data_IF_107589382849
#
_entry.id   IF_107589382849
#
_cell.length_a   1.000
_cell.length_b   1.000
_cell.length_c   1.000
_cell.angle_alpha   90.00
_cell.angle_beta   90.00
_cell.angle_gamma   90.00
#
_symmetry.space_group_name_H-M   'P 1'
#
loop_
_entity.id
_entity.type
_entity.pdbx_description
1 polymer ?
#
# COMPACT_ATOMS: atom_id res chain seq x y z
N UNK A 1 13.64 3.46 -18.75
CA UNK A 1 12.81 3.50 -17.77
C UNK A 1 12.46 4.47 -17.16
N UNK A 2 11.92 5.68 -17.30
CA UNK A 2 11.06 6.60 -16.72
C UNK A 2 10.90 6.46 -15.33
N UNK A 3 11.91 6.85 -13.79
CA UNK A 3 11.52 6.59 -13.08
C UNK A 3 9.94 6.69 -12.15
N UNK A 4 9.38 6.27 -11.26
CA UNK A 4 8.17 6.51 -10.62
C UNK A 4 8.33 8.64 -10.59
N UNK A 5 7.09 8.55 -11.13
CA UNK A 5 6.65 10.28 -10.95
C UNK A 5 6.00 10.70 -9.77
N UNK A 6 7.03 10.59 -8.63
CA UNK A 6 6.84 10.89 -7.09
C UNK A 6 7.50 12.42 -6.90
N UNK A 7 6.17 13.05 -6.21
CA UNK A 7 6.44 14.57 -5.63
C UNK A 7 7.90 14.11 -4.57
N UNK A 8 8.15 15.31 -4.15
CA UNK A 8 9.93 14.91 -3.28
C UNK A 8 9.41 14.66 -2.00
N UNK A 9 7.72 14.76 -1.32
CA UNK A 9 7.44 13.92 -0.04
C UNK A 9 6.94 12.16 -0.21
N UNK A 10 6.55 11.92 -1.67
CA UNK A 10 6.37 10.58 -1.97
C UNK A 10 7.68 9.57 -1.97
N UNK A 11 9.12 10.52 -2.40
CA UNK A 11 10.34 10.14 -2.95
C UNK A 11 10.98 9.75 -1.87
N UNK A 12 10.63 10.86 -0.63
CA UNK A 12 11.39 10.58 0.51
C UNK A 12 10.98 9.18 1.49
N UNK A 13 9.36 8.99 1.14
CA UNK A 13 8.75 8.14 1.52
C UNK A 13 9.45 6.71 0.89
N UNK A 14 9.23 6.41 -0.04
CA UNK A 14 9.97 5.60 -1.01
C UNK A 14 11.33 4.97 -0.40
N UNK A 15 12.40 6.14 -0.33
CA UNK A 15 13.78 5.79 0.33
C UNK A 15 13.76 5.66 2.18
N UNK A 16 12.67 5.61 2.57
CA UNK A 16 12.51 5.36 3.75
C UNK A 16 12.51 3.72 3.96
N UNK A 17 11.12 3.56 3.04
CA UNK A 17 10.66 2.34 3.19
C UNK A 17 11.44 1.29 2.13
N UNK A 18 12.06 1.33 1.59
CA UNK A 18 13.23 0.64 0.83
C UNK A 18 14.00 -0.26 1.74
N UNK A 19 14.39 0.97 2.74
CA UNK A 19 15.59 0.90 3.72
C UNK A 19 15.01 -0.46 4.63
N UNK A 20 13.88 0.05 5.36
CA UNK A 20 12.75 -1.08 5.81
C UNK A 20 12.33 -2.51 5.00
N UNK A 21 12.66 -2.50 4.48
CA UNK A 21 12.19 -3.57 3.17
C UNK A 21 13.63 -4.49 3.42
N UNK A 22 14.82 -3.61 3.55
CA UNK A 22 16.14 -4.48 3.19
C UNK A 22 16.71 -5.16 4.38
N UNK A 23 15.87 -4.18 5.79
CA UNK A 23 16.24 -4.90 7.38
C UNK A 23 14.98 -6.05 7.74
N UNK A 24 14.29 -5.96 6.63
CA UNK A 24 13.10 -6.95 6.83
C UNK A 24 13.66 -8.37 5.87
N UNK A 25 15.01 -8.37 5.23
CA UNK A 25 15.57 -9.18 4.80
C UNK A 25 14.66 -9.23 2.79
N UNK A 26 14.37 -8.25 2.04
CA UNK A 26 13.83 -8.43 1.10
C UNK A 26 15.57 -8.28 0.47
N UNK A 27 15.48 -8.53 -1.17
CA UNK A 27 16.74 -8.19 -1.87
C UNK A 27 16.80 -6.70 -2.32
N UNK A 28 17.67 -6.35 -2.92
CA UNK A 28 17.58 -5.00 -2.94
C UNK A 28 16.96 -4.76 -4.22
N UNK A 29 16.34 -5.68 -5.11
CA UNK A 29 15.91 -5.13 -6.56
C UNK A 29 13.94 -5.60 -5.75
N UNK A 30 13.54 -6.42 -5.19
CA UNK A 30 12.78 -6.65 -4.19
C UNK A 30 12.11 -5.11 -3.91
N UNK A 31 13.12 -4.89 -2.86
CA UNK A 31 13.32 -3.44 -1.97
C UNK A 31 12.93 -2.52 -3.01
N UNK A 32 13.78 -2.25 -3.91
CA UNK A 32 13.17 -1.23 -4.86
C UNK A 32 11.57 -1.34 -4.98
N UNK A 33 11.21 -2.59 -6.26
CA UNK A 33 10.40 -2.15 -6.64
C UNK A 33 9.28 -2.48 -5.44
N UNK A 34 9.09 -2.86 -4.70
CA UNK A 34 8.33 -2.48 -3.44
C UNK A 34 8.30 -1.07 -3.38
N UNK A 35 9.14 -1.03 -2.62
CA UNK A 35 9.05 0.77 -2.08
C UNK A 35 8.34 1.87 -3.28
N UNK A 36 8.95 1.34 -4.33
CA UNK A 36 8.82 2.42 -5.37
C UNK A 36 6.69 2.16 -5.86
N UNK A 37 6.46 0.29 -6.05
CA UNK A 37 5.28 0.67 -5.83
C UNK A 37 4.52 1.02 -5.08
N UNK A 38 4.24 0.94 -4.07
CA UNK A 38 4.22 1.52 -2.28
C UNK A 38 3.81 2.99 -2.32
N UNK A 39 4.84 3.28 -2.88
CA UNK A 39 5.22 5.13 -2.86
C UNK A 39 4.08 5.61 -3.91
N UNK A 40 4.05 4.72 -4.72
CA UNK A 40 3.60 5.27 -6.15
C UNK A 40 1.61 5.20 -5.97
N UNK A 41 1.37 4.24 -5.45
CA UNK A 41 0.04 3.72 -5.45
C UNK A 41 -0.51 4.84 -3.78
N UNK A 42 0.75 5.13 -2.91
CA UNK A 42 0.05 5.87 -1.46
C UNK A 42 -0.13 7.21 -2.23
N UNK A 43 0.91 7.76 -3.23
CA UNK A 43 0.52 9.13 -4.03
C UNK A 43 -0.77 8.98 -4.81
N UNK A 44 -1.17 8.10 -5.36
CA UNK A 44 -2.36 8.22 -5.95
C UNK A 44 -3.75 8.33 -5.13
N UNK A 45 -3.71 7.68 -4.15
CA UNK A 45 -4.66 7.13 -2.95
C UNK A 45 -4.95 8.86 -2.14
N UNK A 46 -3.59 9.39 -2.22
CA UNK A 46 -3.63 11.00 -1.54
C UNK A 46 -4.32 11.93 -2.54
N UNK A 47 -4.38 11.81 -3.66
CA UNK A 47 -4.62 12.27 -4.94
C UNK A 47 -6.21 12.33 -5.04
N UNK A 48 -6.60 11.30 -5.02
CA UNK A 48 -8.09 10.89 -4.84
C UNK A 48 -8.72 11.44 -3.95
N UNK A 49 -8.35 11.32 -2.73
CA UNK A 49 -8.59 10.89 -1.17
C UNK A 49 -8.13 12.04 -0.27
N UNK A 50 -7.49 11.70 0.45
CA UNK A 50 -6.64 12.91 1.61
C UNK A 50 -5.40 12.19 1.91
N UNK A 51 -4.26 12.81 2.10
CA UNK A 51 -3.07 12.42 2.56
C UNK A 51 -3.16 11.67 3.43
N UNK A 52 -3.80 11.53 4.39
CA UNK A 52 -4.35 10.96 5.68
C UNK A 52 -4.76 9.35 5.67
N UNK A 53 -5.69 9.41 4.66
CA UNK A 53 -5.62 7.74 4.04
C UNK A 53 -4.72 7.38 3.54
N UNK A 54 -3.84 8.09 2.82
CA UNK A 54 -2.89 7.39 1.77
C UNK A 54 -1.93 6.72 3.13
N UNK A 55 -1.44 7.26 4.28
CA UNK A 55 -0.74 7.25 5.15
C UNK A 55 -1.02 5.73 5.86
N UNK A 56 -2.24 6.06 6.52
CA UNK A 56 -3.13 4.57 6.98
C UNK A 56 -3.64 3.46 5.96
N UNK A 57 -3.41 3.47 4.89
CA UNK A 57 -3.32 2.61 3.89
C UNK A 57 -2.15 1.61 4.12
N UNK A 58 -2.49 0.49 4.38
CA UNK A 58 -1.61 -0.81 4.04
C UNK A 58 -1.47 -1.34 3.18
N UNK A 59 -0.63 -2.55 2.32
CA UNK A 59 -0.45 -2.80 1.68
C UNK A 59 0.05 -3.89 1.25
N UNK A 60 -0.15 -4.85 0.35
CA UNK A 60 0.00 -6.26 0.60
C UNK A 60 0.05 -6.29 -1.34
N UNK A 61 0.19 -7.66 -1.37
CA UNK A 61 0.30 -8.92 -2.63
C UNK A 61 -0.99 -9.52 -2.56
N UNK A 62 -2.09 -9.26 -3.76
CA UNK A 62 -3.26 -10.47 -3.46
C UNK A 62 -3.25 -10.85 -5.08
N UNK A 63 -4.20 -12.21 -4.83
CA UNK A 63 -3.89 -12.99 -6.29
C UNK A 63 -4.64 -12.11 -7.47
N UNK A 64 -3.87 -12.09 -8.54
CA UNK A 64 -4.46 -10.92 -9.50
C UNK A 64 -5.52 -11.54 -10.63
N UNK A 65 -6.38 -11.35 -11.21
CA UNK A 65 -7.42 -12.12 -12.31
C UNK A 65 -6.36 -13.34 -13.20
N UNK A 66 -5.57 -13.07 -13.67
CA UNK A 66 -4.49 -13.51 -14.55
C UNK A 66 -3.59 -14.40 -13.94
N UNK A 67 -3.47 -14.92 -12.97
CA UNK A 67 -2.78 -15.97 -12.10
C UNK A 67 -1.19 -14.88 -11.44
N UNK A 68 -1.16 -13.91 -11.86
CA UNK A 68 -0.19 -12.82 -11.27
C UNK A 68 -0.48 -12.20 -9.84
N UNK A 69 0.35 -12.03 -9.43
CA UNK A 69 -0.02 -11.09 -7.82
C UNK A 69 -0.11 -9.56 -8.51
N UNK A 70 -0.77 -8.85 -7.81
CA UNK A 70 -1.08 -7.14 -8.09
C UNK A 70 -1.26 -7.18 -6.52
N UNK A 71 -1.00 -5.47 -6.80
CA UNK A 71 -0.53 -5.01 -5.20
C UNK A 71 -2.10 -4.15 -4.98
N UNK A 72 -2.54 -5.04 -4.06
CA UNK A 72 -3.85 -4.93 -2.98
C UNK A 72 -3.47 -3.57 -1.84
N UNK A 73 -4.48 -2.73 -1.73
CA UNK A 73 -4.08 -2.17 -0.44
C UNK A 73 -5.50 -2.05 0.10
N UNK A 74 -5.82 -1.99 1.68
CA UNK A 74 -6.57 -1.61 2.37
C UNK A 74 -6.47 -0.69 3.53
N UNK A 75 -7.48 0.15 3.62
CA UNK A 75 -7.07 1.02 5.00
C UNK A 75 -7.92 0.48 6.30
N UNK A 76 -6.36 0.56 7.19
CA UNK A 76 -6.52 0.23 8.87
C UNK A 76 -8.26 1.14 9.42
N UNK A 77 -9.50 0.07 9.80
CA UNK A 77 -10.28 0.55 10.04
C UNK A 77 -10.10 1.31 11.78
N UNK A 78 -9.20 1.12 12.16
CA UNK A 78 -8.75 1.51 13.72
C UNK A 78 -7.65 3.39 14.05
N UNK A 79 -6.98 3.50 12.74
CA UNK A 79 -6.72 4.32 12.23
C UNK A 79 -7.01 5.68 11.81
N UNK A 80 -8.38 5.42 10.78
CA UNK A 80 -9.35 6.73 10.61
C UNK A 80 -10.70 6.58 10.85
N UNK A 81 -11.02 8.15 10.92
CA UNK A 81 -12.88 8.04 10.98
C UNK A 81 -13.19 6.88 10.27
N UNK A 82 -14.61 5.70 10.68
CA UNK A 82 -15.46 5.03 9.58
C UNK A 82 -15.99 5.61 8.06
N UNK A 83 -16.41 7.12 8.59
CA UNK A 83 -16.52 7.85 7.43
C UNK A 83 -15.99 8.12 6.65
N UNK A 84 -14.97 8.85 6.77
CA UNK A 84 -13.85 9.05 5.89
C UNK A 84 -13.14 8.09 5.47
N UNK A 85 -13.32 6.91 6.58
CA UNK A 85 -12.38 5.32 5.24
C UNK A 85 -13.75 4.96 4.63
N UNK A 86 -14.40 5.19 4.54
CA UNK A 86 -16.02 4.65 3.47
C UNK A 86 -16.09 5.66 2.42
N UNK A 87 -16.17 6.74 2.90
CA UNK A 87 -15.61 8.20 1.89
C UNK A 87 -14.18 7.73 0.69
N UNK A 88 -13.47 7.20 1.74
CA UNK A 88 -12.19 7.05 0.57
C UNK A 88 -12.28 5.70 -0.38
N UNK A 89 -13.24 4.71 0.53
CA UNK A 89 -13.49 3.30 -0.17
C UNK A 89 -14.58 4.12 -1.40
N UNK A 90 -15.16 4.47 -1.01
CA UNK A 90 -16.21 4.94 -2.18
C UNK A 90 -15.10 5.77 -3.95
N UNK A 91 -14.24 6.65 -3.27
CA UNK A 91 -13.67 7.57 -3.42
C UNK A 91 -12.70 6.78 -4.70
N UNK A 92 -12.09 6.07 -4.12
CA UNK A 92 -11.07 4.69 -5.00
C UNK A 92 -11.75 3.62 -5.58
N UNK A 93 -13.25 3.73 -5.87
CA UNK A 93 -13.70 2.21 -6.40
C UNK A 93 -13.37 1.32 -5.92
N UNK A 94 -12.89 1.21 -4.55
CA UNK A 94 -12.81 0.21 -3.89
C UNK A 94 -13.93 -0.74 -3.05
N UNK A 95 -14.55 -1.32 -3.28
CA UNK A 95 -15.60 -2.11 -2.10
C UNK A 95 -14.56 -2.42 -1.33
N UNK A 96 -15.03 -2.04 -0.35
CA UNK A 96 -13.93 -2.53 1.16
C UNK A 96 -14.30 -3.70 1.46
N UNK A 97 -12.91 -4.22 1.02
CA UNK A 97 -12.26 -5.75 0.84
C UNK A 97 -12.16 -5.65 2.17
N UNK A 98 -13.16 -6.07 3.15
CA UNK A 98 -12.56 -6.80 4.17
C UNK A 98 -11.77 -8.24 4.05
N UNK A 99 -10.69 -7.23 3.80
CA UNK A 99 -9.44 -8.83 4.19
C UNK A 99 -9.82 -10.00 4.97
N UNK A 100 -10.24 -11.12 5.43
CA UNK A 100 -9.72 -11.80 6.38
C UNK A 100 -8.61 -11.53 7.19
N UNK A 101 -8.90 -11.47 8.38
CA UNK A 101 -8.06 -10.91 9.46
C UNK A 101 -6.55 -11.94 9.29
N UNK A 102 -6.85 -13.16 8.79
CA UNK A 102 -5.81 -14.05 8.07
C UNK A 102 -4.35 -13.76 7.38
N UNK A 103 -4.98 -12.64 6.33
CA UNK A 103 -4.08 -12.05 5.18
C UNK A 103 -3.25 -10.77 5.89
N UNK A 104 -3.48 -10.36 7.08
CA UNK A 104 -2.77 -9.45 7.97
C UNK A 104 -1.66 -9.78 8.88
N UNK A 105 -1.21 -10.90 8.61
CA UNK A 105 -0.04 -11.65 9.55
C UNK A 105 1.01 -12.19 8.63
N UNK A 106 2.54 -11.95 8.04
CA UNK A 106 3.31 -12.80 7.83
C UNK A 106 3.79 -13.91 9.05
N UNK A 107 2.87 -14.54 9.79
CA UNK A 107 2.97 -15.17 10.72
C UNK A 107 2.00 -15.82 11.04
N UNK A 108 1.90 -17.36 10.98
CA UNK A 108 1.08 -18.60 11.80
C UNK A 108 0.15 -19.30 10.50
N UNK A 109 1.17 -20.51 10.08
CA UNK A 109 0.32 -21.59 9.93
C UNK A 109 1.53 -22.51 9.66
N UNK A 110 2.07 -23.42 10.24
CA UNK A 110 2.75 -24.42 10.97
C UNK A 110 4.07 -24.68 10.67
#
# INVERSE_FOLDING_TARGET
MTGPNLTPYWDRWRRKRRTNYLRAGATPSQAEAGSSLEAEARQWIAKTTRRRVALAAQFGLIPGRDGGETLGFWIDPGLIDPTERDAAYRALGLHAVALPTSLLCPGGAL
#
